data_IF_957680047812
#
_entry.id   IF_957680047812
#
_cell.length_a   1.000
_cell.length_b   1.000
_cell.length_c   1.000
_cell.angle_alpha   90.00
_cell.angle_beta   90.00
_cell.angle_gamma   90.00
#
_symmetry.space_group_name_H-M   'P 1'
#
loop_
_entity.id
_entity.type
_entity.pdbx_description
1 polymer ?
#
# COMPACT_ATOMS: atom_id res chain seq x y z
N UNK A 1 -2.39 -19.54 -45.14
CA UNK A 1 -1.99 -20.44 -44.01
C UNK A 1 -1.64 -19.27 -42.85
N UNK A 2 -1.01 -18.27 -43.00
CA UNK A 2 -0.11 -17.14 -42.10
C UNK A 2 -1.29 -16.79 -40.95
N UNK A 3 -2.36 -15.82 -41.84
CA UNK A 3 -3.52 -15.13 -40.97
C UNK A 3 -4.46 -16.69 -40.21
N UNK A 4 -4.29 -17.87 -40.05
CA UNK A 4 -4.99 -18.30 -39.12
C UNK A 4 -4.06 -18.68 -37.82
N UNK A 5 -2.79 -18.81 -38.14
CA UNK A 5 -1.80 -19.22 -36.72
C UNK A 5 -1.79 -17.90 -36.26
N UNK A 6 -1.63 -16.49 -36.46
CA UNK A 6 -1.96 -15.22 -35.90
C UNK A 6 -3.33 -15.21 -35.16
N UNK A 7 -4.43 -15.91 -35.34
CA UNK A 7 -5.92 -15.83 -34.86
C UNK A 7 -5.58 -16.71 -33.67
N UNK A 8 -4.68 -18.12 -33.37
CA UNK A 8 -4.55 -18.95 -32.42
C UNK A 8 -3.30 -17.78 -31.23
N UNK A 9 -2.65 -17.50 -31.83
CA UNK A 9 -1.38 -16.78 -31.04
C UNK A 9 -2.44 -15.73 -30.22
N UNK A 10 -3.63 -14.99 -31.18
CA UNK A 10 -4.14 -14.15 -30.37
C UNK A 10 -5.01 -14.58 -29.10
N UNK A 11 -5.68 -15.55 -29.49
CA UNK A 11 -6.39 -16.74 -28.18
C UNK A 11 -5.48 -16.76 -27.19
N UNK A 12 -4.53 -17.14 -27.31
CA UNK A 12 -3.31 -18.01 -26.15
C UNK A 12 -2.69 -16.77 -25.47
N UNK A 13 -2.60 -15.73 -25.87
CA UNK A 13 -2.28 -14.01 -24.82
C UNK A 13 -3.50 -13.89 -24.25
N UNK A 14 -4.73 -14.53 -24.18
CA UNK A 14 -5.57 -13.64 -23.00
C UNK A 14 -6.11 -14.87 -22.06
N UNK A 15 -5.14 -14.72 -21.14
CA UNK A 15 -5.06 -15.59 -20.01
C UNK A 15 -4.26 -15.49 -18.93
N UNK A 16 -3.66 -14.43 -18.42
CA UNK A 16 -2.98 -14.22 -17.37
C UNK A 16 -4.00 -12.95 -16.49
N UNK A 17 -5.00 -12.88 -15.93
CA UNK A 17 -6.07 -12.07 -14.89
C UNK A 17 -5.10 -12.54 -13.56
N UNK A 18 -4.80 -12.21 -12.86
CA UNK A 18 -4.66 -12.27 -11.25
C UNK A 18 -6.33 -13.01 -10.82
N UNK A 19 -6.06 -14.01 -10.48
CA UNK A 19 -7.39 -15.07 -10.15
C UNK A 19 -8.09 -14.47 -9.12
N UNK A 20 -7.44 -13.19 -8.02
CA UNK A 20 -8.49 -12.64 -7.15
C UNK A 20 -9.82 -12.23 -7.49
N UNK A 21 -10.44 -12.39 -6.09
CA UNK A 21 -12.55 -12.91 -6.52
C UNK A 21 -12.22 -12.01 -4.84
N UNK A 22 -13.29 -11.50 -5.01
CA UNK A 22 -14.07 -10.52 -3.69
C UNK A 22 -14.80 -11.48 -2.91
N UNK A 23 -14.14 -11.99 -2.08
CA UNK A 23 -15.05 -13.10 -1.43
C UNK A 23 -16.14 -12.45 -0.09
N UNK A 24 -17.57 -12.83 0.24
CA UNK A 24 -18.54 -12.19 0.76
C UNK A 24 -18.26 -13.18 2.20
N UNK A 25 -18.09 -12.24 3.44
CA UNK A 25 -17.92 -13.07 4.98
C UNK A 25 -18.62 -12.48 5.66
N UNK A 26 -18.61 -12.90 6.81
CA UNK A 26 -19.46 -12.53 8.04
C UNK A 26 -18.61 -13.72 9.44
N UNK A 27 -18.42 -12.61 10.12
CA UNK A 27 -17.94 -13.41 11.52
C UNK A 27 -19.09 -13.00 12.81
N UNK A 28 -19.19 -14.07 13.19
CA UNK A 28 -20.04 -14.12 15.02
C UNK A 28 -19.20 -14.90 16.07
N UNK A 29 -19.30 -14.03 17.30
CA UNK A 29 -19.50 -12.73 17.16
C UNK A 29 -18.86 -11.97 16.27
N UNK A 30 -19.41 -10.53 15.82
CA UNK A 30 -19.18 -9.53 15.10
C UNK A 30 -17.88 -8.62 15.98
N UNK A 31 -18.44 -8.45 17.63
CA UNK A 31 -17.66 -7.88 18.38
C UNK A 31 -16.78 -9.06 18.84
N UNK A 32 -15.61 -8.84 19.54
CA UNK A 32 -15.15 -9.83 20.49
C UNK A 32 -13.98 -9.29 21.06
N UNK A 33 -13.29 -10.44 21.56
CA UNK A 33 -11.99 -10.33 21.94
C UNK A 33 -10.92 -11.49 21.75
N UNK A 34 -9.62 -10.90 21.95
CA UNK A 34 -9.14 -12.77 21.82
C UNK A 34 -9.31 -13.67 21.99
N UNK A 35 -9.66 -13.81 23.00
CA UNK A 35 -9.75 -15.12 23.63
C UNK A 35 -10.87 -15.56 23.58
N UNK A 36 -12.07 -14.66 22.99
CA UNK A 36 -13.50 -15.40 22.14
C UNK A 36 -13.44 -16.27 21.12
N UNK A 37 -14.04 -17.21 20.96
CA UNK A 37 -13.96 -18.31 20.04
C UNK A 37 -15.22 -17.33 19.40
N UNK A 38 -14.53 -17.47 17.83
CA UNK A 38 -15.62 -16.53 16.58
C UNK A 38 -15.75 -17.71 15.14
N UNK A 39 -16.90 -17.59 14.77
CA UNK A 39 -16.89 -18.21 13.60
C UNK A 39 -16.87 -17.34 12.56
N UNK A 40 -16.30 -17.82 11.57
CA UNK A 40 -15.69 -17.10 10.07
C UNK A 40 -16.44 -18.11 9.39
N UNK A 41 -17.47 -17.08 8.31
CA UNK A 41 -18.40 -17.79 7.58
C UNK A 41 -18.01 -17.03 6.01
N UNK A 42 -17.78 -18.05 5.17
CA UNK A 42 -17.85 -17.36 3.84
C UNK A 42 -19.06 -18.26 3.31
N UNK A 43 -19.38 -16.66 1.96
CA UNK A 43 -20.57 -17.34 1.11
C UNK A 43 -19.58 -18.16 -0.34
N UNK A 44 -19.68 -19.25 -0.20
CA UNK A 44 -19.34 -20.04 -1.62
C UNK A 44 -19.92 -19.63 -2.75
N UNK A 45 -20.86 -18.59 -2.91
CA UNK A 45 -21.57 -18.14 -4.37
C UNK A 45 -20.53 -16.76 -4.53
N UNK A 46 -19.85 -16.29 -3.71
CA UNK A 46 -18.94 -15.35 -3.83
C UNK A 46 -17.85 -15.59 -4.34
N UNK A 47 -17.70 -16.83 -4.31
CA UNK A 47 -16.21 -17.33 -5.26
C UNK A 47 -16.77 -18.28 -6.27
N UNK A 48 -15.63 -17.99 -7.56
CA UNK A 48 -15.70 -19.29 -8.54
C UNK A 48 -14.63 -20.50 -8.23
N UNK A 49 -14.82 -21.16 -7.68
CA UNK A 49 -14.27 -22.35 -7.11
C UNK A 49 -13.41 -23.11 -8.39
N UNK A 50 -13.94 -22.82 -9.50
CA UNK A 50 -13.40 -23.78 -10.26
C UNK A 50 -12.16 -23.39 -11.06
N UNK A 51 -11.99 -21.71 -10.87
CA UNK A 51 -11.17 -20.25 -11.25
C UNK A 51 -10.14 -21.02 -10.75
N UNK A 52 -9.63 -21.56 -9.40
CA UNK A 52 -9.29 -21.82 -7.77
C UNK A 52 -8.76 -23.32 -7.84
N UNK A 53 -9.27 -23.82 -9.04
CA UNK A 53 -9.10 -24.90 -8.78
C UNK A 53 -9.08 -25.63 -7.37
N UNK A 54 -10.45 -25.04 -6.72
CA UNK A 54 -11.09 -25.85 -5.45
C UNK A 54 -11.77 -27.23 -5.93
N UNK A 55 -10.70 -28.07 -4.91
CA UNK A 55 -11.47 -29.51 -5.30
C UNK A 55 -12.13 -30.06 -4.10
N UNK A 56 -13.26 -30.92 -3.90
CA UNK A 56 -13.47 -31.54 -2.88
C UNK A 56 -14.18 -30.29 -1.53
N UNK A 57 -14.42 -29.49 -2.04
CA UNK A 57 -14.70 -27.91 -1.32
C UNK A 57 -13.69 -27.32 -0.08
N UNK A 58 -12.18 -27.63 -0.82
CA UNK A 58 -11.31 -27.52 0.08
C UNK A 58 -10.77 -25.88 0.24
N UNK A 59 -11.18 -25.14 0.60
CA UNK A 59 -10.90 -23.56 0.95
C UNK A 59 -10.06 -23.57 2.42
N UNK A 60 -9.14 -22.94 1.98
CA UNK A 60 -8.10 -22.17 3.42
C UNK A 60 -8.42 -21.26 3.49
N UNK A 61 -7.84 -20.80 4.90
CA UNK A 61 -8.03 -19.87 5.89
C UNK A 61 -6.28 -19.44 5.48
N UNK A 62 -5.65 -18.38 5.53
CA UNK A 62 -4.36 -17.73 5.13
C UNK A 62 -4.66 -16.49 6.14
N UNK A 63 -3.78 -16.30 7.60
CA UNK A 63 -4.23 -15.27 8.56
C UNK A 63 -2.83 -14.75 8.96
N UNK A 64 -3.09 -13.46 9.55
CA UNK A 64 -2.15 -12.50 10.24
C UNK A 64 -2.99 -11.82 10.96
N UNK A 65 -2.03 -11.52 12.38
CA UNK A 65 -2.50 -10.65 13.53
C UNK A 65 -1.54 -9.17 13.45
N UNK A 66 -2.18 -8.09 14.18
CA UNK A 66 -1.47 -6.98 14.29
C UNK A 66 -1.59 -6.75 15.90
N UNK A 67 -0.49 -6.34 16.41
CA UNK A 67 -1.15 -5.58 18.01
C UNK A 67 -2.05 -4.43 17.98
N UNK A 68 -2.55 -4.21 19.09
CA UNK A 68 -3.01 -2.63 18.96
C UNK A 68 -2.54 -1.47 18.47
N UNK A 69 -1.50 -1.19 17.95
CA UNK A 69 -0.86 -0.20 17.71
C UNK A 69 -0.72 -0.43 15.91
N UNK A 70 -1.01 -1.58 15.17
CA UNK A 70 -0.95 -2.13 14.35
C UNK A 70 0.70 -2.08 13.66
N UNK A 71 1.64 -2.27 14.50
CA UNK A 71 3.03 -2.03 14.38
C UNK A 71 3.51 -3.49 13.92
N UNK A 72 3.31 -4.25 14.35
CA UNK A 72 3.67 -5.93 14.66
C UNK A 72 2.88 -7.21 14.08
N UNK A 73 2.93 -6.91 12.75
CA UNK A 73 2.43 -8.21 12.06
C UNK A 73 3.02 -9.27 12.10
N UNK A 74 2.17 -10.30 12.51
CA UNK A 74 2.67 -11.97 12.75
C UNK A 74 1.60 -12.68 12.37
N UNK A 75 2.73 -14.10 11.66
CA UNK A 75 1.69 -15.12 10.93
C UNK A 75 1.18 -15.83 11.71
N UNK A 76 0.34 -16.84 11.30
CA UNK A 76 -0.06 -18.45 12.64
C UNK A 76 0.75 -18.90 11.52
N UNK A 77 1.04 -20.35 12.74
CA UNK A 77 1.95 -21.57 12.70
C UNK A 77 0.58 -22.30 11.50
N UNK A 78 -0.71 -22.03 11.64
CA UNK A 78 -1.70 -22.73 11.44
C UNK A 78 -1.82 -22.36 9.47
N UNK A 79 -0.99 -21.57 8.65
CA UNK A 79 -1.21 -21.18 7.76
C UNK A 79 -0.43 -22.23 6.78
N UNK A 80 0.07 -22.89 6.94
CA UNK A 80 1.31 -23.86 6.38
C UNK A 80 2.35 -22.99 5.02
N UNK A 81 2.39 -23.86 4.22
CA UNK A 81 3.28 -23.27 2.79
C UNK A 81 2.15 -22.29 1.82
N UNK A 82 2.60 -21.61 1.55
CA UNK A 82 1.58 -20.29 0.30
C UNK A 82 1.03 -21.47 -0.96
N UNK A 83 1.80 -22.88 -1.15
CA UNK A 83 1.37 -23.67 -2.21
C UNK A 83 0.91 -25.17 -1.90
N UNK A 84 0.68 -25.33 -0.06
CA UNK A 84 0.34 -26.18 0.50
C UNK A 84 -0.27 -26.09 1.85
N UNK A 85 -1.19 -24.90 2.26
CA UNK A 85 -1.76 -24.83 3.48
C UNK A 85 -2.04 -25.93 3.90
N UNK A 86 -2.02 -25.64 5.33
CA UNK A 86 -1.82 -26.57 6.49
C UNK A 86 -3.99 -26.95 6.55
N UNK A 87 -3.73 -28.21 7.21
CA UNK A 87 -5.46 -28.92 7.03
C UNK A 87 -5.86 -28.37 8.32
N UNK A 88 -5.09 -27.78 9.32
CA UNK A 88 -5.58 -26.67 10.46
C UNK A 88 -6.03 -25.30 10.29
N UNK A 89 -6.18 -25.18 9.03
CA UNK A 89 -6.64 -23.48 8.19
C UNK A 89 -7.73 -24.02 7.09
N UNK A 90 -8.19 -25.64 7.19
CA UNK A 90 -9.27 -25.67 6.28
C UNK A 90 -10.49 -25.80 6.65
N UNK A 91 -11.22 -25.01 5.80
CA UNK A 91 -12.95 -24.70 6.28
C UNK A 91 -13.39 -26.05 6.55
N UNK A 92 -14.53 -26.15 7.01
CA UNK A 92 -16.08 -27.01 6.68
C UNK A 92 -16.91 -26.45 6.09
N UNK A 93 -17.37 -26.87 4.65
CA UNK A 93 -17.93 -26.82 4.05
C UNK A 93 -19.65 -27.24 3.92
N UNK A 94 -20.78 -26.15 3.82
CA UNK A 94 -21.96 -27.00 4.07
C UNK A 94 -22.62 -26.16 2.78
N UNK A 95 -22.69 -27.73 2.08
CA UNK A 95 -23.90 -28.03 1.27
C UNK A 95 -24.94 -27.34 0.79
N UNK A 96 -25.69 -27.54 2.04
CA UNK A 96 -27.35 -26.59 1.82
C UNK A 96 -27.45 -25.53 1.92
N UNK A 97 -26.20 -24.34 2.15
CA UNK A 97 -26.33 -23.49 2.51
C UNK A 97 -25.39 -22.68 1.72
N UNK A 98 -24.53 -23.38 0.88
CA UNK A 98 -22.99 -22.41 0.33
C UNK A 98 -22.26 -22.03 1.19
N UNK A 99 -21.71 -22.42 1.99
CA UNK A 99 -21.32 -21.92 2.74
C UNK A 99 -19.99 -22.63 3.45
N UNK A 100 -18.70 -21.82 3.69
CA UNK A 100 -17.33 -22.61 4.11
C UNK A 100 -17.41 -21.47 5.76
N UNK A 101 -17.43 -22.52 6.53
CA UNK A 101 -17.42 -21.91 8.12
C UNK A 101 -15.71 -22.13 8.62
N UNK A 102 -15.31 -21.87 9.84
CA UNK A 102 -14.44 -22.20 10.61
C UNK A 102 -14.19 -20.92 12.22
N UNK A 103 -14.99 -21.98 12.90
CA UNK A 103 -14.10 -21.33 14.37
C UNK A 103 -13.09 -21.45 15.14
N UNK A 104 -12.63 -20.35 15.12
CA UNK A 104 -11.11 -19.97 15.85
C UNK A 104 -11.58 -18.99 16.94
N UNK A 105 -10.43 -19.33 17.76
CA UNK A 105 -10.05 -18.36 19.22
C UNK A 105 -8.98 -17.73 18.79
N UNK A 106 -8.97 -16.30 18.50
CA UNK A 106 -7.40 -15.39 18.10
C UNK A 106 -6.56 -16.15 18.62
N UNK A 107 -6.04 -15.84 19.76
CA UNK A 107 -5.10 -15.69 20.65
C UNK A 107 -4.93 -17.18 20.53
N UNK A 108 -5.42 -17.97 20.77
CA UNK A 108 -4.76 -19.70 20.17
C UNK A 108 -4.38 -19.89 19.00
N UNK A 109 -5.29 -19.50 17.66
CA UNK A 109 -5.12 -19.67 16.67
C UNK A 109 -4.07 -18.15 16.17
N UNK A 110 -3.62 -17.69 16.41
CA UNK A 110 -2.96 -16.63 16.11
C UNK A 110 -1.44 -17.13 17.00
N UNK A 111 -1.49 -17.86 17.97
CA UNK A 111 -0.59 -18.64 19.09
C UNK A 111 0.02 -17.13 19.45
N UNK A 112 0.04 -16.01 19.88
CA UNK A 112 -0.31 -14.79 20.33
C UNK A 112 -1.25 -13.82 20.91
N UNK A 113 -0.74 -13.08 21.91
CA UNK A 113 -1.48 -12.25 22.84
C UNK A 113 -1.38 -10.57 22.16
N UNK A 114 -2.16 -9.96 22.95
CA UNK A 114 -2.42 -8.65 22.53
C UNK A 114 -2.80 -8.08 21.09
N UNK A 115 -3.22 -9.28 20.87
CA UNK A 115 -4.53 -8.80 19.59
C UNK A 115 -5.15 -7.49 19.48
N UNK A 116 -4.55 -6.42 18.50
CA UNK A 116 -5.77 -5.82 18.34
C UNK A 116 -6.71 -5.67 17.02
N UNK A 117 -6.31 -6.64 16.26
CA UNK A 117 -6.42 -6.45 14.36
C UNK A 117 -6.19 -8.27 14.33
N UNK A 118 -6.97 -8.93 13.94
CA UNK A 118 -6.78 -9.81 12.49
C UNK A 118 -6.95 -9.52 11.34
N UNK A 119 -5.86 -10.02 10.50
CA UNK A 119 -5.92 -10.21 9.03
C UNK A 119 -6.42 -11.65 8.24
N UNK A 120 -7.03 -11.63 7.84
CA UNK A 120 -7.17 -13.05 6.91
C UNK A 120 -7.45 -12.36 5.17
N UNK A 121 -7.25 -13.81 4.41
CA UNK A 121 -7.70 -14.27 3.06
C UNK A 121 -8.46 -15.39 3.55
N UNK A 122 -9.13 -16.31 2.24
CA UNK A 122 -9.64 -16.99 1.51
C UNK A 122 -8.71 -17.86 0.65
N UNK A 123 -8.04 -19.13 0.29
CA UNK A 123 -7.63 -19.30 -0.42
C UNK A 123 -7.55 -20.99 -1.02
N UNK A 124 -7.31 -21.17 -1.97
CA UNK A 124 -7.20 -22.98 -2.86
C UNK A 124 -5.83 -23.11 -2.03
N UNK A 125 -5.85 -24.74 -1.98
CA UNK A 125 -4.70 -24.95 -1.11
C UNK A 125 -3.65 -24.41 -1.51
N UNK A 126 -3.45 -24.56 -3.16
CA UNK A 126 -2.27 -23.90 -3.41
C UNK A 126 -2.70 -22.30 -3.96
N UNK A 127 -1.85 -21.45 -3.54
CA UNK A 127 -2.16 -20.25 -3.44
C UNK A 127 -1.82 -19.29 -4.83
N UNK A 128 -0.76 -20.30 -5.38
CA UNK A 128 -0.08 -19.91 -6.97
C UNK A 128 -1.35 -19.90 -7.81
N UNK A 129 -0.48 -17.80 -8.04
CA UNK A 129 -1.47 -17.02 -9.45
C UNK A 129 -2.54 -16.62 -8.98
N UNK A 130 -2.64 -16.10 -7.81
CA UNK A 130 -3.52 -15.01 -6.92
C UNK A 130 -4.74 -16.42 -6.98
N UNK A 131 -5.11 -17.28 -6.37
CA UNK A 131 -6.04 -18.32 -5.99
C UNK A 131 -6.11 -18.02 -4.54
N UNK A 132 -6.93 -16.24 -4.27
CA UNK A 132 -7.35 -15.98 -3.18
C UNK A 132 -8.21 -14.98 -3.25
N UNK A 133 -9.00 -14.29 -1.70
CA UNK A 133 -9.40 -13.50 -1.75
C UNK A 133 -8.81 -12.33 -1.92
N UNK A 134 -9.94 -10.89 -1.67
CA UNK A 134 -9.12 -9.92 -0.82
C UNK A 134 -8.90 -10.07 0.42
N UNK A 135 -7.40 -9.27 1.09
CA UNK A 135 -7.31 -8.91 2.33
C UNK A 135 -8.29 -8.42 3.07
N UNK A 136 -8.79 -9.59 4.09
CA UNK A 136 -9.97 -9.29 5.27
C UNK A 136 -9.49 -8.59 6.78
N UNK A 137 -9.49 -7.27 7.24
CA UNK A 137 -8.43 -6.61 8.43
C UNK A 137 -9.90 -6.91 8.95
N UNK A 138 -9.69 -7.52 10.63
CA UNK A 138 -11.04 -7.15 11.47
C UNK A 138 -10.66 -6.89 13.03
N UNK A 139 -11.13 -5.78 13.19
CA UNK A 139 -10.98 -4.97 14.88
C UNK A 139 -11.23 -5.99 15.91
N UNK A 140 -10.33 -6.12 16.79
CA UNK A 140 -10.24 -7.17 17.81
C UNK A 140 -10.87 -6.06 19.23
N UNK A 141 -11.44 -6.62 20.22
CA UNK A 141 -11.74 -5.99 21.17
C UNK A 141 -13.03 -5.45 21.37
N UNK A 142 -13.20 -5.36 22.56
CA UNK A 142 -15.27 -4.47 22.73
C UNK A 142 -14.61 -2.92 22.49
N UNK A 143 -13.56 -2.23 22.53
CA UNK A 143 -13.99 -1.33 22.42
C UNK A 143 -13.33 -1.47 20.67
N UNK A 144 -13.67 -0.36 19.74
CA UNK A 144 -13.48 -0.69 18.30
C UNK A 144 -13.75 0.76 18.02
N UNK A 145 -12.72 1.33 16.97
CA UNK A 145 -12.68 2.80 16.69
C UNK A 145 -12.77 2.28 14.94
N UNK A 146 -14.26 2.80 14.27
CA UNK A 146 -14.20 3.21 12.92
C UNK A 146 -13.95 4.75 12.96
N UNK A 147 -13.07 5.07 11.66
CA UNK A 147 -13.24 6.29 10.92
C UNK A 147 -14.08 6.01 9.81
N UNK A 148 -15.03 7.07 9.90
CA UNK A 148 -16.02 6.98 8.67
C UNK A 148 -15.44 8.36 7.90
N UNK A 149 -14.99 8.81 7.99
CA UNK A 149 -14.38 10.20 7.02
C UNK A 149 -12.96 10.48 7.87
N UNK A 150 -11.85 10.54 7.13
CA UNK A 150 -11.92 9.91 6.00
C UNK A 150 -11.39 8.28 6.19
N UNK A 151 -11.41 7.75 4.70
CA UNK A 151 -10.44 5.86 5.02
C UNK A 151 -9.66 6.48 5.47
N UNK A 152 -9.51 5.48 6.97
CA UNK A 152 -8.07 5.04 7.73
C UNK A 152 -7.07 5.01 6.48
N UNK A 153 -5.73 5.13 6.64
CA UNK A 153 -4.40 5.37 6.35
C UNK A 153 -4.02 6.00 4.59
N UNK A 154 -5.71 6.85 4.52
CA UNK A 154 -5.74 7.31 3.08
C UNK A 154 -4.69 8.69 3.08
N UNK A 155 -4.81 9.16 1.90
CA UNK A 155 -3.94 10.15 1.70
C UNK A 155 -5.22 11.34 0.66
N UNK A 156 -5.90 12.39 0.97
CA UNK A 156 -7.15 12.91 0.34
C UNK A 156 -6.00 14.33 -0.12
N UNK A 157 -6.28 14.87 -1.20
CA UNK A 157 -6.36 15.44 -2.28
C UNK A 157 -7.16 16.79 -1.53
N UNK A 158 -7.04 18.34 -1.63
CA UNK A 158 -7.35 18.82 -1.52
C UNK A 158 -6.73 20.11 -2.02
N UNK A 159 -7.82 21.25 -2.72
CA UNK A 159 -7.57 22.57 -2.84
C UNK A 159 -7.39 23.61 -1.73
N UNK A 160 -6.26 24.15 -1.66
CA UNK A 160 -5.60 25.49 -1.01
C UNK A 160 -6.92 26.03 -0.70
N UNK A 161 -6.57 26.37 1.12
CA UNK A 161 -8.06 26.83 2.03
C UNK A 161 -9.09 25.88 2.01
N UNK A 162 -9.13 24.77 1.48
CA UNK A 162 -10.45 23.77 1.80
C UNK A 162 -10.41 23.61 3.33
N UNK A 163 -11.78 23.48 3.75
CA UNK A 163 -12.18 22.64 4.83
C UNK A 163 -12.10 20.65 4.57
N UNK A 164 -11.62 20.55 5.91
CA UNK A 164 -11.60 18.79 5.63
C UNK A 164 -12.46 18.76 7.37
N UNK A 165 -13.21 17.33 6.46
CA UNK A 165 -14.60 17.06 7.91
C UNK A 165 -14.04 15.60 8.23
N UNK A 166 -13.46 15.37 9.73
CA UNK A 166 -13.03 13.74 10.44
C UNK A 166 -14.41 13.55 10.89
N UNK A 167 -14.71 12.38 10.70
CA UNK A 167 -15.69 11.89 11.33
C UNK A 167 -15.58 10.49 11.94
N UNK A 168 -15.38 10.36 13.03
CA UNK A 168 -15.36 8.85 13.63
C UNK A 168 -16.36 8.36 15.06
N UNK A 169 -16.54 7.00 14.64
CA UNK A 169 -17.64 6.48 16.03
C UNK A 169 -16.62 5.55 16.80
N UNK A 170 -17.14 4.88 17.74
CA UNK A 170 -16.74 3.78 18.82
C UNK A 170 -17.51 3.00 19.42
N UNK A 171 -17.28 1.95 19.62
CA UNK A 171 -18.33 0.72 20.38
C UNK A 171 -17.90 0.68 21.77
N UNK A 172 -18.93 0.20 22.67
CA UNK A 172 -18.61 -0.03 24.12
C UNK A 172 -18.81 1.41 25.20
N UNK A 173 -19.79 2.04 24.39
CA UNK A 173 -19.94 2.96 25.33
C UNK A 173 -19.20 4.34 25.03
N UNK A 174 -19.09 5.90 25.97
CA UNK A 174 -18.63 7.00 25.65
C UNK A 174 -17.19 7.08 25.58
N UNK A 175 -16.23 7.39 24.92
CA UNK A 175 -14.22 7.44 24.69
C UNK A 175 -14.16 9.22 24.50
N UNK A 176 -12.93 9.40 24.76
CA UNK A 176 -12.52 10.24 24.77
C UNK A 176 -11.79 10.57 22.97
N UNK A 177 -11.94 11.63 22.40
CA UNK A 177 -11.02 12.23 21.29
C UNK A 177 -10.04 13.06 21.32
N UNK A 178 -9.02 12.98 20.77
CA UNK A 178 -7.84 14.04 20.59
C UNK A 178 -7.49 14.21 19.56
N UNK A 179 -7.32 14.86 18.51
CA UNK A 179 -7.41 15.14 17.20
C UNK A 179 -5.65 16.17 17.05
N UNK A 180 -4.86 15.15 16.02
CA UNK A 180 -3.45 16.11 16.18
C UNK A 180 -3.55 16.17 14.69
N UNK A 181 -2.77 17.60 13.94
CA UNK A 181 -2.62 17.26 13.10
C UNK A 181 -0.71 18.36 12.89
N UNK A 182 -0.02 17.62 12.26
CA UNK A 182 1.29 17.43 12.27
C UNK A 182 1.82 17.82 13.76
N UNK A 183 1.36 16.51 14.46
CA UNK A 183 2.12 16.67 15.98
C UNK A 183 1.28 17.40 17.27
N UNK A 184 0.45 18.54 16.56
CA UNK A 184 0.15 19.37 17.31
C UNK A 184 -1.38 19.19 17.62
N UNK A 185 -2.01 19.17 19.11
CA UNK A 185 -3.70 18.57 19.49
C UNK A 185 -4.60 19.90 18.33
N UNK A 186 -5.38 19.92 17.69
CA UNK A 186 -6.25 20.64 17.23
C UNK A 186 -7.55 20.42 17.49
N UNK A 187 -8.09 19.79 18.22
CA UNK A 187 -9.32 19.51 18.72
C UNK A 187 -9.05 18.48 19.71
N UNK A 188 -10.39 18.23 20.54
CA UNK A 188 -10.44 17.43 21.65
C UNK A 188 -11.68 16.90 21.75
N UNK A 189 -13.01 15.74 22.34
CA UNK A 189 -14.42 15.74 22.62
C UNK A 189 -13.81 14.38 23.74
N UNK A 190 -14.51 15.19 24.74
CA UNK A 190 -14.51 14.25 25.89
C UNK A 190 -15.87 13.81 25.93
N UNK A 191 -16.34 12.01 26.36
CA UNK A 191 -17.42 11.10 27.03
C UNK A 191 -18.11 11.41 25.70
N UNK A 192 -18.33 11.16 24.33
CA UNK A 192 -19.09 10.36 23.05
C UNK A 192 -18.82 9.55 22.66
N UNK A 193 -19.69 8.84 21.69
CA UNK A 193 -19.37 7.53 20.73
C UNK A 193 -19.53 7.72 19.38
N UNK A 194 -19.57 9.24 19.11
CA UNK A 194 -19.36 9.84 17.99
C UNK A 194 -18.67 11.24 17.71
N UNK A 195 -17.49 11.26 16.82
CA UNK A 195 -17.06 12.52 16.79
C UNK A 195 -17.14 13.15 15.38
N UNK A 196 -17.00 14.22 15.47
CA UNK A 196 -17.16 15.12 14.32
C UNK A 196 -16.47 16.33 14.30
N UNK A 197 -15.90 16.78 13.71
CA UNK A 197 -14.91 17.64 13.61
C UNK A 197 -14.72 18.25 11.92
N UNK A 198 -14.35 20.06 11.81
CA UNK A 198 -13.91 19.87 10.54
C UNK A 198 -12.54 21.09 10.56
N UNK A 199 -11.70 20.76 10.46
CA UNK A 199 -10.59 21.36 10.53
C UNK A 199 -10.70 22.61 8.61
N UNK A 200 -10.72 23.73 9.42
CA UNK A 200 -10.72 24.76 8.51
C UNK A 200 -9.63 25.39 7.61
N UNK A 201 -9.79 26.04 6.26
CA UNK A 201 -8.42 26.52 5.92
C UNK A 201 -7.04 25.98 5.73
N UNK A 202 -7.40 24.75 5.51
CA UNK A 202 -6.15 23.60 4.99
C UNK A 202 -5.35 24.59 3.96
N UNK A 203 -4.17 25.22 4.16
CA UNK A 203 -3.36 25.53 3.04
C UNK A 203 -2.02 24.77 3.00
N UNK A 204 -1.64 23.80 3.77
CA UNK A 204 -0.35 23.37 3.49
C UNK A 204 -0.88 21.62 4.50
N UNK A 205 0.15 20.61 3.78
CA UNK A 205 -0.19 18.96 3.86
C UNK A 205 -0.18 19.05 5.49
N UNK A 206 -0.87 18.01 5.64
CA UNK A 206 -1.32 17.45 7.15
C UNK A 206 -0.95 16.16 7.25
N UNK A 207 -0.43 15.60 8.38
CA UNK A 207 -0.43 14.23 8.31
C UNK A 207 -1.54 14.50 10.64
N UNK A 208 -2.35 14.05 10.36
CA UNK A 208 -3.44 13.63 11.32
C UNK A 208 -3.31 12.41 11.95
N UNK A 209 -3.52 12.49 13.16
CA UNK A 209 -3.62 11.41 14.79
C UNK A 209 -4.78 11.57 15.44
N UNK A 210 -6.00 10.72 14.88
CA UNK A 210 -7.51 10.61 15.89
C UNK A 210 -7.29 9.37 16.68
N UNK A 211 -6.37 9.87 17.85
CA UNK A 211 -6.37 8.95 19.12
C UNK A 211 -7.64 8.91 20.10
N UNK A 212 -8.19 8.02 20.33
CA UNK A 212 -9.54 7.35 21.03
C UNK A 212 -9.29 7.09 22.39
N UNK A 213 -9.43 6.91 23.35
CA UNK A 213 -9.41 6.15 25.00
C UNK A 213 -10.75 6.01 25.54
N UNK A 214 -10.49 5.01 25.79
CA UNK A 214 -11.79 4.38 26.82
C UNK A 214 -10.73 3.58 27.69
N UNK A 215 -11.03 4.23 29.21
CA UNK A 215 -10.30 3.78 30.61
C UNK A 215 -8.76 3.61 30.04
N UNK A 216 -8.07 2.29 30.01
CA UNK A 216 -6.79 2.14 29.79
C UNK A 216 -6.83 2.46 28.65
N UNK A 217 -7.16 1.76 27.58
CA UNK A 217 -7.32 1.38 26.00
C UNK A 217 -7.44 2.69 25.03
N UNK A 218 -6.47 2.81 24.36
CA UNK A 218 -6.16 4.02 23.23
C UNK A 218 -5.87 3.34 22.11
N UNK A 219 -6.97 3.78 21.21
CA UNK A 219 -6.47 3.66 19.60
C UNK A 219 -6.44 4.66 18.78
N UNK A 220 -5.09 4.48 17.73
CA UNK A 220 -5.12 5.43 17.02
C UNK A 220 -5.20 5.46 15.89
N UNK A 221 -6.09 6.52 15.28
CA UNK A 221 -6.64 5.65 13.42
C UNK A 221 -5.62 7.17 12.89
N UNK A 222 -4.45 7.02 11.36
CA UNK A 222 -4.13 7.56 10.86
C UNK A 222 -4.80 7.98 9.20
N UNK A 223 -4.40 9.38 9.17
CA UNK A 223 -4.82 9.86 7.51
C UNK A 223 -3.87 11.13 7.48
N UNK A 224 -3.94 10.95 6.10
CA UNK A 224 -3.22 12.63 5.66
C UNK A 224 -4.23 13.41 4.63
N UNK A 225 -3.49 14.47 4.27
CA UNK A 225 -4.04 15.69 3.32
C UNK A 225 -3.04 15.78 2.52
N UNK A 226 -2.83 15.79 1.30
CA UNK A 226 -2.10 16.45 0.55
C UNK A 226 -2.97 17.74 -0.05
N UNK A 227 -2.47 19.20 0.02
CA UNK A 227 -2.73 20.34 -0.92
C UNK A 227 -2.56 20.40 -1.80
N UNK A 228 -2.84 20.47 -3.20
CA UNK A 228 -2.92 20.74 -4.45
C UNK A 228 -1.71 22.13 -4.15
N UNK A 229 -0.64 22.27 -4.73
CA UNK A 229 0.71 23.48 -5.31
C UNK A 229 -0.03 24.11 -6.27
N UNK A 230 0.25 25.60 -6.06
CA UNK A 230 0.21 25.90 -7.57
C UNK A 230 1.64 25.54 -8.57
N UNK A 231 1.01 24.51 -9.44
CA UNK A 231 2.07 23.78 -10.29
C UNK A 231 3.05 24.89 -10.95
N UNK A 232 4.66 25.35 -10.41
CA UNK A 232 5.05 26.07 -11.15
C UNK A 232 5.48 25.74 -12.43
N UNK A 233 4.90 26.90 -13.70
CA UNK A 233 5.40 26.32 -15.04
C UNK A 233 7.04 27.30 -15.18
N UNK A 234 8.03 26.18 -15.33
CA UNK A 234 9.27 26.42 -15.79
C UNK A 234 9.88 25.91 -16.80
N UNK A 235 10.57 26.45 -17.71
CA UNK A 235 11.31 25.77 -18.89
C UNK A 235 12.61 24.47 -17.85
N UNK A 236 12.82 23.67 -18.82
CA UNK A 236 13.74 22.66 -18.29
C UNK A 236 14.72 22.87 -18.78
N UNK A 237 16.09 22.55 -17.73
CA UNK A 237 17.36 22.61 -19.04
C UNK A 237 17.44 21.76 -19.66
N UNK A 238 18.21 21.70 -21.02
CA UNK A 238 18.72 21.16 -21.77
C UNK A 238 19.60 19.88 -21.61
N UNK A 239 19.13 18.99 -22.34
CA UNK A 239 19.82 17.98 -22.40
C UNK A 239 19.49 17.00 -20.95
N UNK A 240 18.35 17.03 -20.24
CA UNK A 240 17.70 16.43 -19.02
C UNK A 240 16.75 15.01 -19.50
N UNK A 241 17.04 14.02 -19.27
CA UNK A 241 16.10 12.56 -20.19
C UNK A 241 15.34 12.47 -18.94
N UNK A 242 14.63 11.41 -19.30
CA UNK A 242 13.36 10.72 -17.94
C UNK A 242 14.02 10.71 -17.32
N UNK A 243 13.68 10.24 -15.72
CA UNK A 243 14.73 9.88 -15.02
C UNK A 243 15.25 10.27 -13.88
N UNK A 244 16.31 10.08 -13.14
CA UNK A 244 17.27 10.67 -12.61
C UNK A 244 18.14 11.16 -13.22
N UNK A 245 18.61 12.47 -13.73
CA UNK A 245 19.83 12.69 -14.21
C UNK A 245 21.06 13.22 -13.26
N UNK A 246 22.03 12.71 -13.36
CA UNK A 246 22.70 12.51 -12.14
C UNK A 246 23.88 13.82 -12.86
N UNK A 247 24.41 14.77 -11.62
CA UNK A 247 25.03 16.18 -11.62
C UNK A 247 26.57 15.24 -11.41
N UNK A 248 27.15 15.59 -12.58
CA UNK A 248 29.01 15.26 -13.26
C UNK A 248 29.46 15.57 -12.46
N UNK A 249 29.40 17.11 -12.17
CA UNK A 249 30.42 17.93 -10.97
C UNK A 249 30.13 18.84 -9.81
N UNK A 250 28.61 18.34 -9.06
CA UNK A 250 28.34 18.69 -7.97
C UNK A 250 27.14 17.35 -7.47
N UNK A 251 27.76 16.32 -6.88
CA UNK A 251 27.60 15.03 -6.28
C UNK A 251 26.29 15.82 -4.85
N UNK A 252 25.88 16.66 -4.81
CA UNK A 252 24.86 17.09 -3.54
C UNK A 252 23.55 17.26 -4.85
N UNK A 253 23.78 17.03 -5.89
CA UNK A 253 22.44 17.68 -6.81
C UNK A 253 22.14 15.99 -7.70
N UNK A 254 20.98 16.39 -7.97
CA UNK A 254 20.11 15.30 -8.87
C UNK A 254 19.13 15.73 -9.20
N UNK A 255 18.82 15.82 -10.98
CA UNK A 255 17.49 16.36 -11.32
C UNK A 255 16.62 15.10 -11.73
N UNK A 256 15.46 15.33 -10.93
CA UNK A 256 14.73 14.13 -11.84
C UNK A 256 13.54 14.91 -12.39
N UNK A 257 13.60 13.99 -13.45
CA UNK A 257 12.20 13.81 -14.60
C UNK A 257 11.45 13.07 -14.45
N UNK A 258 10.29 13.54 -14.77
CA UNK A 258 8.87 12.59 -15.10
C UNK A 258 8.01 12.84 -16.05
N UNK A 259 7.82 12.04 -17.10
CA UNK A 259 6.32 12.54 -18.08
C UNK A 259 5.37 11.63 -17.33
N UNK A 260 4.56 12.01 -17.05
CA UNK A 260 3.25 12.30 -16.38
C UNK A 260 1.97 12.87 -17.42
N UNK A 261 1.60 12.52 -18.52
CA UNK A 261 0.51 13.33 -19.31
C UNK A 261 -0.94 13.28 -18.77
N UNK A 262 -1.39 14.22 -18.65
CA UNK A 262 -2.73 14.76 -18.18
C UNK A 262 -2.86 14.69 -16.42
N UNK A 263 -1.42 14.72 -16.13
CA UNK A 263 -1.74 14.91 -14.37
C UNK A 263 -1.40 16.35 -14.08
N UNK A 264 -2.27 16.74 -13.06
CA UNK A 264 -1.79 18.04 -12.27
C UNK A 264 -0.64 18.65 -12.10
N UNK A 265 -0.27 17.57 -11.06
CA UNK A 265 1.26 17.80 -10.34
C UNK A 265 1.55 16.70 -9.78
N UNK A 266 2.76 16.68 -9.11
CA UNK A 266 3.91 16.07 -8.69
C UNK A 266 4.15 16.14 -7.34
N UNK A 267 4.41 15.21 -6.86
CA UNK A 267 5.39 15.62 -5.56
C UNK A 267 6.09 14.40 -5.32
N UNK A 268 7.33 14.85 -4.95
CA UNK A 268 9.01 13.85 -4.68
C UNK A 268 8.74 13.66 -2.72
N UNK A 269 8.36 12.36 -2.61
CA UNK A 269 8.65 11.63 -1.56
C UNK A 269 10.22 11.25 -1.11
N UNK A 270 10.68 10.91 -0.05
CA UNK A 270 11.59 10.19 -0.13
C UNK A 270 12.72 10.58 0.97
N UNK A 271 13.44 9.44 1.33
CA UNK A 271 14.52 9.64 2.82
C UNK A 271 14.84 11.15 2.78
N UNK A 272 15.54 12.08 2.27
CA UNK A 272 15.59 13.55 2.42
C UNK A 272 14.53 14.39 2.81
N UNK A 273 13.33 14.14 2.78
CA UNK A 273 12.16 14.73 3.60
C UNK A 273 11.26 14.46 4.07
N UNK A 274 12.19 12.89 5.34
CA UNK A 274 11.61 12.38 6.06
C UNK A 274 10.01 11.69 5.27
N UNK A 275 9.77 11.35 4.29
CA UNK A 275 8.12 11.25 3.43
C UNK A 275 7.58 12.13 3.58
N UNK A 276 7.84 13.64 3.79
CA UNK A 276 6.82 14.37 3.70
C UNK A 276 6.60 15.62 3.00
N UNK A 277 6.13 15.26 1.81
CA UNK A 277 6.50 16.19 1.21
C UNK A 277 5.73 17.74 1.01
N UNK A 278 6.37 18.92 0.64
CA UNK A 278 6.04 20.05 0.81
C UNK A 278 6.02 20.98 -0.54
N UNK A 279 5.82 22.17 -0.61
CA UNK A 279 6.05 23.01 -1.54
C UNK A 279 7.53 22.76 -2.33
N UNK A 280 8.47 22.64 -1.27
CA UNK A 280 10.16 22.68 -2.25
C UNK A 280 9.88 21.35 -2.83
N UNK A 281 9.45 20.46 -2.58
CA UNK A 281 9.53 19.05 -3.52
C UNK A 281 8.23 18.90 -4.24
N UNK A 282 7.60 19.74 -4.87
CA UNK A 282 6.85 19.79 -5.64
C UNK A 282 7.91 20.13 -7.39
N UNK A 283 7.05 18.98 -8.06
CA UNK A 283 8.00 19.31 -9.28
C UNK A 283 7.35 20.50 -9.84
N UNK A 284 7.98 20.99 -10.80
CA UNK A 284 7.86 21.98 -11.94
C UNK A 284 7.39 21.45 -12.98
N UNK A 285 6.50 21.86 -13.80
CA UNK A 285 6.07 21.36 -15.21
C UNK A 285 6.83 22.59 -16.34
N UNK A 286 7.70 21.57 -17.21
CA UNK A 286 8.39 22.45 -18.11
C UNK A 286 6.85 22.79 -19.33
N UNK A 287 6.42 23.75 -19.77
CA UNK A 287 5.44 24.32 -20.50
C UNK A 287 5.79 23.51 -22.20
N UNK A 288 6.73 23.37 -22.41
CA UNK A 288 7.49 22.95 -23.69
C UNK A 288 7.59 21.36 -24.05
N UNK A 289 7.46 20.66 -23.03
CA UNK A 289 7.45 19.52 -23.27
C UNK A 289 6.14 19.07 -22.78
N UNK A 290 5.50 19.45 -21.27
CA UNK A 290 5.12 19.10 -20.48
C UNK A 290 5.43 18.01 -19.43
N UNK A 291 6.50 17.61 -19.15
CA UNK A 291 6.85 16.81 -18.58
C UNK A 291 7.39 17.40 -16.83
N UNK A 292 6.97 17.02 -15.64
CA UNK A 292 7.39 17.30 -14.40
C UNK A 292 8.78 17.07 -14.26
N UNK A 293 9.50 17.94 -13.70
CA UNK A 293 10.75 18.54 -13.27
C UNK A 293 11.41 18.61 -11.96
N UNK A 294 12.69 18.41 -11.51
CA UNK A 294 12.87 19.24 -9.74
C UNK A 294 14.29 19.01 -9.53
N UNK A 295 14.68 19.80 -9.33
CA UNK A 295 16.58 19.58 -9.02
C UNK A 295 15.98 19.31 -7.31
N UNK A 296 16.92 18.06 -6.88
CA UNK A 296 17.46 17.90 -5.54
C UNK A 296 18.69 18.43 -5.32
N UNK A 297 18.58 19.15 -4.19
CA UNK A 297 20.00 19.54 -3.78
C UNK A 297 20.51 19.28 -1.81
N UNK A 298 21.52 19.66 -1.56
CA UNK A 298 21.99 18.92 0.04
C UNK A 298 22.20 17.45 -0.15
N UNK A 299 22.11 16.45 -1.27
CA UNK A 299 22.31 15.11 -1.42
C UNK A 299 24.04 14.75 -0.84
N UNK A 300 24.01 13.57 -0.04
CA UNK A 300 25.17 13.27 0.23
C UNK A 300 25.84 12.06 -0.57
N UNK A 301 26.97 12.28 -1.55
CA UNK A 301 27.45 11.89 -2.02
C UNK A 301 28.17 10.73 -1.88
N UNK A 302 27.45 9.02 -2.24
CA UNK A 302 27.92 7.71 -1.98
C UNK A 302 26.55 7.25 -1.20
N UNK A 303 25.64 7.85 -0.48
CA UNK A 303 24.50 7.64 0.33
C UNK A 303 23.02 7.22 -0.37
N UNK A 304 22.64 6.03 -0.42
CA UNK A 304 21.37 5.67 -0.90
C UNK A 304 19.97 6.53 -0.51
N UNK A 305 19.55 7.46 -1.04
CA UNK A 305 18.32 8.09 -1.08
C UNK A 305 17.04 7.39 -1.47
N UNK A 306 15.90 6.83 -0.53
CA UNK A 306 14.98 6.06 -1.30
C UNK A 306 14.03 7.56 -1.79
N UNK A 307 13.21 7.41 -2.58
CA UNK A 307 12.02 8.13 -2.83
C UNK A 307 10.53 7.61 -3.85
N UNK A 308 9.53 7.95 -4.06
CA UNK A 308 8.28 7.73 -4.51
C UNK A 308 7.89 9.16 -5.56
N UNK A 309 7.36 8.91 -6.35
CA UNK A 309 6.59 10.43 -6.90
C UNK A 309 5.39 10.03 -6.21
N UNK A 310 4.75 11.02 -6.16
CA UNK A 310 3.02 11.31 -5.64
C UNK A 310 2.36 12.32 -6.98
N UNK A 311 1.93 11.40 -7.52
CA UNK A 311 1.26 11.48 -8.69
C UNK A 311 -0.17 12.41 -8.44
N UNK A 312 -0.15 13.16 -8.91
CA UNK A 312 -2.24 13.60 -8.45
C UNK A 312 -2.88 13.99 -10.09
N UNK A 313 -4.26 13.48 -9.62
CA UNK A 313 -4.88 14.04 -11.16
C UNK A 313 -5.95 14.81 -10.19
N UNK A 314 -6.47 15.72 -10.30
CA UNK A 314 -7.42 16.32 -9.24
C UNK A 314 -8.69 15.83 -9.90
N UNK A 315 -9.01 15.72 -10.94
CA UNK A 315 -10.20 15.11 -11.74
C UNK A 315 -9.97 14.02 -12.25
N UNK A 316 -10.01 12.80 -11.38
CA UNK A 316 -9.68 11.48 -12.17
C UNK A 316 -10.83 10.79 -12.72
N UNK A 317 -10.72 10.23 -13.74
CA UNK A 317 -11.69 9.18 -14.68
C UNK A 317 -12.16 8.57 -12.80
N UNK A 318 -13.78 8.14 -13.26
CA UNK A 318 -14.99 7.27 -12.26
C UNK A 318 -13.72 5.96 -11.88
N UNK A 319 -13.68 5.99 -10.93
CA UNK A 319 -13.18 4.50 -10.28
C UNK A 319 -11.64 4.43 -10.23
N UNK A 320 -10.70 5.31 -10.77
CA UNK A 320 -9.58 6.14 -10.70
C UNK A 320 -8.96 6.42 -9.46
N UNK A 321 -8.17 6.28 -8.63
CA UNK A 321 -7.59 7.32 -7.46
C UNK A 321 -6.78 8.67 -7.90
N UNK A 322 -7.67 9.48 -6.85
CA UNK A 322 -7.17 10.47 -7.23
C UNK A 322 -5.40 11.45 -7.19
N UNK A 323 -5.02 10.00 -6.03
CA UNK A 323 -3.62 10.11 -6.11
C UNK A 323 -2.71 8.57 -5.96
N UNK A 324 -1.75 8.53 -6.97
CA UNK A 324 -0.65 7.03 -7.03
C UNK A 324 0.51 7.74 -6.60
N UNK A 325 1.11 6.53 -5.21
CA UNK A 325 2.42 6.46 -4.92
C UNK A 325 2.92 5.33 -6.23
N UNK A 326 4.66 6.05 -6.63
CA UNK A 326 5.04 5.06 -7.70
C UNK A 326 6.54 5.43 -7.39
N UNK A 327 7.19 4.06 -8.19
CA UNK A 327 8.93 4.43 -8.02
C UNK A 327 8.90 5.09 -9.68
N UNK A 328 9.65 5.91 -9.67
CA UNK A 328 10.53 6.15 -11.00
C UNK A 328 10.86 5.13 -12.32
N UNK A 329 10.08 5.09 -13.09
CA UNK A 329 9.75 4.29 -14.24
C UNK A 329 10.71 3.84 -15.14
N UNK A 330 12.01 5.17 -14.58
CA UNK A 330 13.38 5.14 -15.60
C UNK A 330 14.37 4.72 -14.38
N UNK A 331 14.07 4.02 -13.19
CA UNK A 331 14.98 3.86 -12.05
C UNK A 331 15.89 2.93 -12.65
N UNK A 332 16.90 2.31 -12.54
CA UNK A 332 17.99 1.04 -12.50
C UNK A 332 17.40 0.45 -11.42
N UNK A 333 17.16 0.63 -10.19
CA UNK A 333 17.34 0.23 -8.79
C UNK A 333 15.91 1.10 -8.00
N UNK A 334 14.87 -0.40 -7.85
CA UNK A 334 13.42 -0.30 -7.09
C UNK A 334 13.32 -1.43 -6.39
N UNK A 335 13.29 -0.82 -5.25
CA UNK A 335 13.12 -1.50 -3.49
C UNK A 335 11.27 -1.69 -3.65
N UNK A 336 11.24 -3.14 -3.23
CA UNK A 336 9.78 -3.45 -3.45
C UNK A 336 9.62 -4.17 -1.92
N UNK A 337 8.56 -3.55 -1.20
CA UNK A 337 7.81 -4.28 0.38
C UNK A 337 7.69 -5.61 0.17
N UNK A 338 7.30 -6.11 -1.13
CA UNK A 338 6.41 -7.41 -1.37
C UNK A 338 7.54 -8.42 -2.06
N UNK A 339 8.26 -7.76 -3.08
CA UNK A 339 9.20 -8.87 -3.70
C UNK A 339 10.62 -8.60 -2.90
N UNK A 340 11.35 -7.73 -2.36
CA UNK A 340 12.52 -7.82 -1.91
C UNK A 340 12.62 -8.96 -0.80
N UNK A 341 11.84 -9.01 0.05
CA UNK A 341 11.65 -10.02 1.24
C UNK A 341 12.02 -11.57 0.88
N UNK A 342 11.84 -11.57 -0.52
CA UNK A 342 11.91 -13.11 -1.61
C UNK A 342 13.52 -13.22 -1.80
N UNK A 343 14.20 -12.33 -1.95
CA UNK A 343 15.56 -12.12 -2.87
C UNK A 343 16.33 -12.91 -1.65
N UNK A 344 17.20 -14.18 -1.80
CA UNK A 344 17.86 -14.28 -1.11
C UNK A 344 19.60 -13.68 -1.06
N UNK A 345 19.76 -12.83 0.12
CA UNK A 345 21.27 -12.69 -0.09
C UNK A 345 22.78 -12.54 -0.93
N UNK A 346 22.20 -14.02 -1.24
CA UNK A 346 23.59 -14.48 -1.72
C UNK A 346 23.60 -14.31 -3.75
N UNK A 347 21.59 -13.82 -4.08
CA UNK A 347 21.55 -13.28 -5.03
C UNK A 347 21.98 -11.66 -5.22
N UNK A 348 21.54 -11.10 -4.17
CA UNK A 348 22.14 -9.65 -4.06
C UNK A 348 22.45 -9.62 -2.57
N UNK A 349 23.71 -9.54 -2.17
CA UNK A 349 24.46 -9.65 -1.33
C UNK A 349 24.30 -7.88 0.13
N UNK A 350 24.28 -7.18 -1.14
CA UNK A 350 24.38 -5.59 -0.52
C UNK A 350 23.28 -4.92 -0.54
N UNK A 351 21.92 -5.45 -1.51
CA UNK A 351 20.93 -4.84 -1.75
C UNK A 351 20.35 -3.81 -0.75
N UNK A 352 19.87 -2.24 -0.39
CA UNK A 352 19.33 -1.35 0.16
C UNK A 352 17.64 -1.84 0.95
N UNK A 353 18.23 -1.69 2.12
CA UNK A 353 17.14 -2.06 2.62
C UNK A 353 15.58 -1.61 2.67
N UNK A 354 14.52 -1.77 2.45
CA UNK A 354 13.34 -1.12 2.42
C UNK A 354 12.74 -0.02 3.30
N UNK A 355 12.70 0.99 2.80
CA UNK A 355 12.29 2.19 4.36
C UNK A 355 11.43 2.02 5.04
N UNK A 356 11.20 1.52 6.14
CA UNK A 356 10.42 1.81 7.72
C UNK A 356 9.18 2.53 7.28
N UNK A 357 7.75 2.19 7.29
CA UNK A 357 6.64 2.74 7.27
C UNK A 357 6.26 3.05 6.36
N UNK A 358 6.89 2.70 5.22
CA UNK A 358 6.94 3.35 3.64
C UNK A 358 5.60 2.36 3.00
N UNK A 359 5.01 2.57 1.75
CA UNK A 359 4.28 1.60 1.00
C UNK A 359 4.21 1.65 -0.31
N UNK A 360 4.26 0.90 -1.56
CA UNK A 360 4.80 0.85 -2.51
C UNK A 360 6.39 0.34 -3.01
N UNK A 361 6.28 0.58 -4.22
CA UNK A 361 7.95 0.40 -4.89
C UNK A 361 8.34 2.02 -4.52
N UNK A 362 9.83 2.16 -4.17
CA UNK A 362 10.37 2.84 -4.10
C UNK A 362 11.98 2.76 -4.85
N UNK A 363 12.13 4.15 -5.16
CA UNK A 363 13.24 4.55 -6.41
C UNK A 363 15.10 4.42 -5.15
N UNK A 364 15.88 4.29 -5.20
CA UNK A 364 17.33 4.47 -4.74
C UNK A 364 17.60 5.43 -5.85
N UNK A 365 17.80 6.30 -5.61
CA UNK A 365 18.90 7.70 -5.86
C UNK A 365 20.08 7.33 -5.29
N UNK A 366 21.49 7.71 -5.93
CA UNK A 366 23.06 7.60 -5.27
C UNK A 366 23.50 8.22 -6.03
N UNK A 367 23.80 9.63 -6.01
CA UNK A 367 24.94 10.24 -6.22
C UNK A 367 26.23 10.25 -6.10
N UNK A 368 27.33 10.61 -7.02
CA UNK A 368 28.84 10.23 -6.56
C UNK A 368 29.20 8.73 -7.20
N UNK A 369 28.31 7.78 -7.62
CA UNK A 369 28.78 6.29 -8.71
C UNK A 369 29.38 6.66 -9.56
N UNK A 370 30.50 5.89 -9.51
CA UNK A 370 31.35 5.80 -10.82
C UNK A 370 30.68 4.95 -11.49
N UNK A 371 30.31 5.02 -13.02
CA UNK A 371 29.77 3.51 -13.71
C UNK A 371 30.24 2.93 -13.49
N UNK A 372 29.50 1.69 -13.59
CA UNK A 372 30.04 0.11 -13.84
C UNK A 372 30.86 0.03 -15.02
N UNK A 373 31.84 -0.45 -15.11
CA UNK A 373 32.81 -0.49 -16.69
C UNK A 373 32.65 -1.96 -16.99
N UNK A 374 31.61 -2.00 -17.93
CA UNK A 374 31.20 -3.16 -18.48
C UNK A 374 32.28 -3.93 -19.18
N UNK A 375 33.11 -5.04 -18.65
CA UNK A 375 34.17 -5.89 -19.47
C UNK A 375 33.83 -5.91 -21.07
N UNK A 376 32.46 -6.57 -21.32
CA UNK A 376 32.06 -7.18 -22.64
C UNK A 376 31.04 -6.07 -23.21
N UNK A 377 31.93 -4.74 -23.73
CA UNK A 377 30.78 -4.12 -24.18
C UNK A 377 30.38 -4.03 -25.77
N UNK A 378 30.64 -5.44 -26.72
CA UNK A 378 30.35 -5.97 -27.58
C UNK A 378 29.06 -6.81 -27.54
N UNK A 379 28.77 -7.18 -26.49
CA UNK A 379 27.97 -8.46 -26.61
C UNK A 379 26.78 -8.76 -27.71
N UNK A 380 26.48 -9.68 -28.59
CA UNK A 380 26.24 -9.69 -29.66
C UNK A 380 24.72 -11.07 -29.04
N UNK A 381 23.78 -10.38 -28.62
CA UNK A 381 22.54 -11.44 -27.89
C UNK A 381 22.51 -12.23 -28.98
N UNK A 382 22.23 -13.72 -28.59
CA UNK A 382 22.31 -15.17 -29.06
C UNK A 382 21.02 -14.61 -30.34
N UNK A 383 20.92 -15.50 -31.10
CA UNK A 383 19.26 -15.65 -31.82
C UNK A 383 18.41 -16.30 -31.18
N UNK A 384 17.36 -15.63 -30.73
CA UNK A 384 15.75 -16.54 -29.96
C UNK A 384 15.77 -17.97 -30.86
N UNK A 385 15.80 -17.99 -32.32
CA UNK A 385 15.48 -19.07 -32.52
C UNK A 385 16.95 -20.59 -32.85
N UNK A 386 18.04 -19.92 -31.96
CA UNK A 386 19.06 -21.43 -31.60
C UNK A 386 18.39 -22.17 -30.17
#
# INVERSE_FOLDING_TARGET
>A
MKKKILLVFLLLSVKFFAQQQTATYSIIPNTFDENQAITITINGSSINEATWGVTANALYLWAWAFDTNDTSEKGTPNNGDWTASSEASKFTYNAATDTYTKTITPAIYYNTTGIGKIGFLVKAKNGTGDKKSQDILVEVGAFQVSLTKPIENSTTVLTSGSNFTITATNTNGVASYSLKANGSVINTNASTSSYSYSHTNIITNQIYELAVTQGATTLIKKFSVVVNPNTVSEVMLMGLVDGINYNSTDFTKATLVLDAPLKDFVYVAGSFNNWQPSSAYAMKKDPISGKFWLELSGLVSGVNNMYQYWVVDATPLANSPSMVKTADPYSTLVLSPYDDPGIPSKNYPNMPVYPSGQQFEVTVLKTGQTPYNWQVTNFVKPSKDN
#
